data_IF_459068513358
#
_entry.id   IF_459068513358
#
_cell.length_a   1.000
_cell.length_b   1.000
_cell.length_c   1.000
_cell.angle_alpha   90.00
_cell.angle_beta   90.00
_cell.angle_gamma   90.00
#
_symmetry.space_group_name_H-M   'P 1'
#
loop_
_entity.id
_entity.type
_entity.pdbx_description
1 polymer ?
#
# COMPACT_ATOMS: atom_id res chain seq x y z
N UNK A 1 25.73 -11.01 11.19
CA UNK A 1 24.74 -10.97 10.27
C UNK A 1 24.70 -9.58 8.87
N UNK A 2 24.61 -10.27 8.03
CA UNK A 2 25.07 -9.30 6.54
C UNK A 2 23.71 -8.82 6.44
N UNK A 3 22.95 -7.98 6.22
CA UNK A 3 21.59 -7.48 6.20
C UNK A 3 21.95 -6.31 4.78
N UNK A 4 21.58 -6.52 3.67
CA UNK A 4 21.38 -5.64 2.27
C UNK A 4 20.06 -4.91 2.55
N UNK A 5 19.67 -3.57 2.06
CA UNK A 5 18.79 -2.82 1.59
C UNK A 5 18.77 -2.67 0.31
N UNK A 6 17.59 -3.48 -0.42
CA UNK A 6 17.82 -3.12 -2.11
C UNK A 6 17.45 -1.93 -2.43
N UNK A 7 16.18 -1.47 -1.94
CA UNK A 7 15.42 -0.07 -2.21
C UNK A 7 14.86 0.80 -1.35
N UNK A 8 15.90 1.34 -0.15
CA UNK A 8 15.88 2.86 0.63
C UNK A 8 14.93 3.57 0.40
N UNK A 9 14.52 4.01 -1.71
CA UNK A 9 14.14 5.07 -1.96
C UNK A 9 12.51 4.44 -1.82
N UNK A 10 11.86 3.32 -1.64
CA UNK A 10 10.73 3.35 -0.98
C UNK A 10 9.64 3.28 0.28
N UNK A 11 10.70 3.70 1.09
CA UNK A 11 10.72 3.69 2.72
C UNK A 11 10.09 5.31 3.40
N UNK A 12 11.11 6.40 2.26
CA UNK A 12 11.25 7.44 2.23
C UNK A 12 12.05 7.88 3.31
N UNK A 13 12.30 9.50 3.57
CA UNK A 13 13.63 10.00 4.22
C UNK A 13 13.60 9.90 5.61
N UNK A 14 12.20 10.05 5.96
CA UNK A 14 11.67 10.00 7.43
C UNK A 14 12.35 8.40 8.26
N UNK A 15 12.02 7.87 7.37
CA UNK A 15 12.10 6.14 8.29
C UNK A 15 13.43 6.27 8.76
N UNK A 16 13.82 5.89 10.17
CA UNK A 16 15.23 5.77 10.38
C UNK A 16 15.73 4.29 10.50
N UNK A 17 16.56 4.08 10.15
CA UNK A 17 17.01 2.43 9.41
C UNK A 17 18.05 1.96 10.80
N UNK A 18 18.15 2.89 12.02
CA UNK A 18 19.65 2.79 12.38
C UNK A 18 19.85 1.58 13.61
N UNK A 19 18.36 1.34 13.83
CA UNK A 19 18.02 0.30 14.88
C UNK A 19 18.78 -1.18 14.14
N UNK A 20 18.99 -1.29 12.87
CA UNK A 20 19.24 -2.63 12.36
C UNK A 20 20.61 -3.03 12.56
N UNK A 21 21.32 -1.52 12.70
CA UNK A 21 22.81 -2.33 12.83
C UNK A 21 23.19 -2.62 14.00
N UNK A 22 22.44 -2.72 15.19
CA UNK A 22 22.05 -3.33 16.15
C UNK A 22 22.28 -4.98 15.90
N UNK A 23 21.62 -5.65 14.80
CA UNK A 23 21.14 -7.08 14.21
C UNK A 23 22.39 -7.02 13.67
N UNK A 24 23.46 -6.50 12.72
CA UNK A 24 24.56 -6.80 12.01
C UNK A 24 24.80 -5.43 11.27
N UNK A 25 25.67 -6.06 10.39
CA UNK A 25 26.57 -5.29 9.27
C UNK A 25 25.56 -4.61 8.47
N UNK A 26 25.05 -3.47 7.65
CA UNK A 26 23.62 -3.02 7.45
C UNK A 26 24.72 -2.54 6.00
N UNK A 27 24.04 -2.82 4.76
CA UNK A 27 24.77 -2.07 3.46
C UNK A 27 23.62 -1.73 2.83
N UNK A 28 23.13 -0.11 2.78
CA UNK A 28 21.98 0.01 2.31
C UNK A 28 22.61 0.64 0.72
N UNK A 29 21.42 0.37 -0.15
CA UNK A 29 21.27 0.97 -1.62
C UNK A 29 20.03 1.66 -2.05
N UNK A 30 20.05 2.84 -2.12
CA UNK A 30 18.82 3.55 -2.31
C UNK A 30 17.55 2.89 -3.40
N UNK A 31 18.56 2.66 -4.59
CA UNK A 31 17.83 1.86 -5.37
C UNK A 31 18.34 0.73 -6.17
N UNK A 32 18.45 -0.20 -7.03
CA UNK A 32 19.12 -1.35 -7.13
C UNK A 32 18.15 -2.22 -8.90
N UNK A 33 18.97 -1.55 -9.96
CA UNK A 33 18.64 -2.52 -11.01
C UNK A 33 18.51 -4.01 -10.63
N UNK A 34 17.57 -4.50 -11.28
CA UNK A 34 17.42 -6.10 -11.41
C UNK A 34 18.54 -6.95 -11.50
N UNK A 35 19.50 -6.60 -12.56
CA UNK A 35 20.80 -6.72 -13.15
C UNK A 35 21.86 -7.22 -11.97
N UNK A 36 21.68 -6.38 -11.24
CA UNK A 36 22.93 -6.08 -10.34
C UNK A 36 22.32 -6.70 -8.58
N UNK A 37 21.27 -7.11 -8.75
CA UNK A 37 20.94 -7.67 -7.29
C UNK A 37 21.58 -9.17 -6.99
N UNK A 38 22.01 -10.17 -8.22
CA UNK A 38 22.53 -10.92 -7.65
C UNK A 38 24.14 -10.50 -7.18
N UNK A 39 24.72 -10.05 -7.58
CA UNK A 39 26.02 -9.57 -6.86
C UNK A 39 25.88 -8.86 -5.46
N UNK A 40 24.65 -7.68 -5.83
CA UNK A 40 24.38 -7.45 -4.00
C UNK A 40 24.21 -8.42 -3.13
N UNK A 41 23.20 -9.26 -3.29
CA UNK A 41 22.90 -10.40 -2.27
C UNK A 41 23.42 -11.52 -2.11
N UNK A 42 25.44 -11.80 -2.80
CA UNK A 42 25.58 -12.85 -2.65
C UNK A 42 26.32 -13.29 -1.31
N UNK A 43 26.57 -12.22 -0.19
CA UNK A 43 26.88 -12.39 0.89
C UNK A 43 25.91 -12.71 1.69
N UNK A 44 24.50 -12.10 1.68
CA UNK A 44 23.51 -11.71 2.57
C UNK A 44 23.07 -12.34 3.25
N UNK A 45 23.07 -12.20 4.64
CA UNK A 45 22.23 -13.30 5.34
C UNK A 45 20.58 -12.66 5.16
N UNK A 46 20.15 -11.61 5.28
CA UNK A 46 19.01 -11.12 5.02
C UNK A 46 18.75 -9.58 4.33
N UNK A 47 17.84 -10.06 3.24
CA UNK A 47 17.44 -9.32 2.49
C UNK A 47 16.19 -8.35 2.38
N UNK A 48 16.60 -7.02 2.43
CA UNK A 48 15.03 -5.92 2.34
C UNK A 48 14.47 -5.41 1.31
N UNK A 49 14.04 -5.49 1.03
CA UNK A 49 13.20 -5.21 -0.27
C UNK A 49 11.53 -4.45 -0.52
N UNK A 50 11.31 -3.75 -1.50
CA UNK A 50 9.48 -3.81 -1.94
C UNK A 50 9.02 -4.40 -3.31
N UNK A 51 10.01 -4.01 -4.12
CA UNK A 51 9.12 -4.30 -5.22
C UNK A 51 10.15 -5.45 -5.96
N UNK A 52 11.61 -5.56 -5.57
CA UNK A 52 12.78 -5.55 -6.67
C UNK A 52 12.09 -7.42 -6.22
N UNK A 53 11.57 -8.14 -8.03
CA UNK A 53 11.40 -10.09 -7.52
C UNK A 53 12.66 -11.16 -7.78
N UNK A 54 11.94 -11.53 -6.56
CA UNK A 54 13.21 -12.72 -5.79
C UNK A 54 12.79 -13.71 -6.26
N UNK A 55 14.04 -14.23 -7.54
CA UNK A 55 13.46 -15.35 -7.68
C UNK A 55 15.05 -16.42 -8.05
N UNK A 56 14.39 -17.19 -8.91
CA UNK A 56 16.28 -18.01 -9.27
C UNK A 56 17.10 -17.16 -9.70
N UNK A 57 16.39 -15.92 -10.37
CA UNK A 57 17.85 -15.19 -11.15
C UNK A 57 18.44 -14.41 -10.34
N UNK A 58 17.55 -13.60 -9.68
CA UNK A 58 17.91 -12.46 -9.10
C UNK A 58 18.35 -13.14 -7.71
N UNK A 59 18.29 -14.21 -7.11
CA UNK A 59 18.99 -14.69 -5.78
C UNK A 59 19.69 -16.28 -6.32
N UNK A 60 20.59 -15.98 -7.48
CA UNK A 60 21.34 -16.87 -8.04
C UNK A 60 22.20 -16.36 -7.29
N UNK A 61 23.19 -17.71 -6.46
CA UNK A 61 24.39 -17.30 -5.90
C UNK A 61 24.46 -17.27 -4.27
N UNK A 62 23.45 -16.71 -3.69
CA UNK A 62 22.95 -16.33 -2.65
C UNK A 62 22.85 -17.37 -1.56
N UNK A 63 23.60 -17.81 -1.19
CA UNK A 63 24.12 -19.16 -0.37
C UNK A 63 24.16 -18.97 1.20
N UNK A 64 24.16 -17.99 1.63
CA UNK A 64 24.15 -17.82 3.10
C UNK A 64 22.72 -16.96 3.19
N UNK A 65 21.71 -16.51 2.26
CA UNK A 65 20.14 -16.16 2.12
C UNK A 65 19.76 -17.07 3.01
N UNK A 66 19.05 -16.17 4.25
CA UNK A 66 17.93 -16.85 5.57
C UNK A 66 16.59 -16.27 5.29
N UNK A 67 16.44 -14.97 5.04
CA UNK A 67 15.34 -14.18 4.91
C UNK A 67 15.65 -13.08 3.84
N UNK A 68 13.95 -13.72 2.90
CA UNK A 68 13.71 -11.99 1.98
C UNK A 68 12.73 -11.02 3.25
N UNK A 69 12.62 -10.04 3.34
CA UNK A 69 12.03 -9.12 4.40
C UNK A 69 11.25 -7.66 2.77
N UNK A 70 9.97 -8.19 3.33
CA UNK A 70 9.39 -6.86 1.86
C UNK A 70 8.99 -5.90 2.83
N UNK A 71 8.87 -4.79 2.72
CA UNK A 71 8.68 -3.30 3.06
C UNK A 71 7.23 -3.39 2.68
N UNK A 72 6.57 -4.30 2.35
CA UNK A 72 5.22 -3.47 2.40
C UNK A 72 4.22 -5.19 2.52
N UNK A 73 2.41 -4.65 2.46
CA UNK A 73 2.02 -5.76 2.56
C UNK A 73 1.93 -7.04 1.70
N UNK A 74 2.26 -6.16 0.97
CA UNK A 74 1.81 -7.60 -0.67
C UNK A 74 3.01 -8.45 -0.69
N UNK A 75 3.53 -9.98 -0.91
CA UNK A 75 4.41 -10.19 -1.93
C UNK A 75 4.77 -11.20 -3.12
N UNK A 76 4.37 -10.47 -3.89
CA UNK A 76 3.79 -11.17 -5.08
C UNK A 76 4.79 -11.27 -5.92
N UNK A 77 5.79 -10.23 -5.68
CA UNK A 77 7.59 -10.38 -5.97
C UNK A 77 8.29 -10.85 -5.75
N UNK A 78 7.78 -12.02 -4.67
CA UNK A 78 8.71 -13.49 -4.28
C UNK A 78 8.15 -14.40 -5.10
N UNK A 79 9.18 -14.96 -5.61
CA UNK A 79 9.19 -17.01 -6.36
C UNK A 79 9.07 -17.61 -4.47
N UNK A 80 7.87 -17.63 -3.91
CA UNK A 80 7.82 -18.86 -2.99
C UNK A 80 8.07 -20.35 -3.69
N UNK A 81 8.03 -20.41 -4.24
CA UNK A 81 8.34 -21.94 -4.56
C UNK A 81 9.84 -22.03 -4.80
N UNK A 82 10.41 -21.30 -5.06
CA UNK A 82 12.15 -21.10 -5.04
C UNK A 82 12.60 -20.88 -3.67
N UNK A 83 12.39 -19.88 -3.13
CA UNK A 83 12.76 -19.86 -1.58
C UNK A 83 12.37 -20.31 -0.80
N UNK A 84 11.01 -21.19 -0.69
CA UNK A 84 10.86 -22.30 0.50
C UNK A 84 11.63 -23.75 -0.03
N UNK A 85 12.02 -23.97 -1.79
CA UNK A 85 13.23 -24.98 -1.62
C UNK A 85 14.19 -24.71 -1.23
N UNK A 86 14.76 -23.70 -1.34
CA UNK A 86 15.60 -23.24 -0.95
C UNK A 86 16.05 -22.93 0.82
N UNK A 87 15.20 -23.21 1.57
CA UNK A 87 15.19 -22.91 3.06
C UNK A 87 15.17 -21.33 3.10
N UNK A 88 15.06 -20.41 2.31
CA UNK A 88 14.65 -18.98 2.55
C UNK A 88 13.48 -18.56 2.95
N UNK A 89 13.51 -17.89 4.32
CA UNK A 89 12.03 -17.43 4.77
C UNK A 89 11.84 -16.37 4.16
N UNK A 90 10.41 -15.63 4.15
CA UNK A 90 9.59 -14.91 3.40
C UNK A 90 9.07 -14.09 4.83
N UNK A 91 9.27 -12.75 4.97
CA UNK A 91 8.06 -12.00 5.80
C UNK A 91 7.84 -10.45 5.45
N UNK A 92 6.80 -10.50 5.73
CA UNK A 92 6.08 -9.07 5.32
C UNK A 92 5.52 -7.95 6.03
N UNK A 93 5.08 -7.17 6.56
CA UNK A 93 4.53 -5.99 6.71
C UNK A 93 3.55 -5.66 6.83
N UNK A 94 2.17 -7.34 7.77
CA UNK A 94 1.17 -7.11 7.43
C UNK A 94 0.54 -6.46 8.12
N UNK A 95 -0.68 -5.60 7.39
CA UNK A 95 -1.67 -5.20 8.28
C UNK A 95 -1.23 -2.87 8.61
N UNK A 96 0.03 -2.77 8.08
CA UNK A 96 0.57 -1.61 8.83
C UNK A 96 -0.58 -0.31 8.00
N UNK A 97 -0.77 -0.63 6.60
CA UNK A 97 -1.04 0.75 5.87
C UNK A 97 -2.93 0.47 5.74
N UNK A 98 -3.56 -0.60 6.29
CA UNK A 98 -5.16 -0.71 6.46
C UNK A 98 -5.79 0.42 7.07
N UNK A 99 -5.55 1.78 7.96
CA UNK A 99 -6.35 2.33 8.10
C UNK A 99 -5.82 3.74 7.04
N UNK A 100 -4.35 3.68 6.39
CA UNK A 100 -4.24 4.69 5.75
C UNK A 100 -4.80 4.54 4.40
N UNK A 101 -4.45 3.39 3.53
CA UNK A 101 -5.35 3.28 2.43
C UNK A 101 -7.09 3.39 2.47
N UNK A 102 -7.47 2.65 3.56
CA UNK A 102 -8.78 3.17 4.21
C UNK A 102 -9.67 4.81 4.15
N UNK A 103 -8.84 5.83 4.72
CA UNK A 103 -8.70 7.02 5.15
C UNK A 103 -8.42 7.56 3.60
N UNK A 104 -7.49 7.08 2.95
CA UNK A 104 -7.33 7.60 1.37
C UNK A 104 -8.29 7.52 -0.16
N UNK A 105 -8.78 6.27 0.62
CA UNK A 105 -10.02 5.95 -0.47
C UNK A 105 -11.04 6.85 -0.14
N UNK A 106 -11.93 7.51 1.18
CA UNK A 106 -12.81 8.28 1.14
C UNK A 106 -11.92 9.65 0.93
N UNK A 107 -10.92 10.31 0.54
CA UNK A 107 -10.15 11.20 0.58
C UNK A 107 -10.53 11.20 -1.32
N UNK A 108 -10.10 10.43 -1.78
CA UNK A 108 -10.16 10.19 -3.19
C UNK A 108 -11.41 10.33 -3.62
N UNK A 109 -12.45 9.74 -3.08
CA UNK A 109 -13.68 9.69 -3.36
C UNK A 109 -14.77 11.20 -2.99
N UNK A 110 -14.33 11.56 -1.48
CA UNK A 110 -14.90 13.10 -1.64
C UNK A 110 -13.99 14.02 -2.70
N UNK A 111 -12.90 14.10 -2.69
CA UNK A 111 -12.56 14.44 -4.17
C UNK A 111 -13.69 14.65 -4.88
N UNK A 112 -13.21 13.43 -5.89
CA UNK A 112 -14.65 13.62 -6.82
C UNK A 112 -15.90 13.98 -6.50
N UNK A 113 -16.49 13.36 -5.52
CA UNK A 113 -18.06 13.10 -5.48
C UNK A 113 -18.08 14.94 -5.62
N UNK A 114 -17.62 15.50 -4.49
CA UNK A 114 -17.77 17.05 -4.00
C UNK A 114 -17.06 17.87 -4.55
N UNK A 115 -16.80 17.26 -5.90
CA UNK A 115 -15.98 18.45 -6.95
C UNK A 115 -15.00 19.68 -6.61
N UNK A 116 -13.89 18.65 -5.51
CA UNK A 116 -13.14 19.86 -4.77
C UNK A 116 -11.88 20.14 -5.43
N UNK A 117 -11.55 20.08 -6.52
CA UNK A 117 -10.86 20.53 -7.10
C UNK A 117 -11.47 22.25 -7.79
N UNK A 118 -12.36 21.85 -8.29
CA UNK A 118 -13.45 22.75 -9.34
C UNK A 118 -13.84 23.68 -8.06
N UNK A 119 -14.07 23.82 -6.81
CA UNK A 119 -14.69 24.47 -5.70
C UNK A 119 -13.39 25.71 -4.78
N UNK A 120 -11.97 24.52 -5.11
CA UNK A 120 -10.87 25.24 -4.77
C UNK A 120 -10.50 26.12 -5.73
N UNK A 121 -10.52 26.13 -6.99
CA UNK A 121 -9.86 26.93 -7.94
C UNK A 121 -11.22 28.63 -7.99
N UNK A 122 -12.67 27.48 -7.82
CA UNK A 122 -13.51 29.14 -7.57
C UNK A 122 -13.42 29.87 -6.75
N UNK A 123 -13.02 29.16 -5.29
CA UNK A 123 -12.41 30.61 -4.38
C UNK A 123 -11.61 31.33 -4.72
N UNK A 124 -9.66 30.11 -5.08
CA UNK A 124 -8.68 30.77 -5.11
C UNK A 124 -8.72 31.89 -6.67
N UNK A 125 -9.25 31.34 -7.29
CA UNK A 125 -9.28 32.91 -8.64
C UNK A 125 -10.33 34.10 -8.12
N UNK A 126 -10.58 33.76 -6.83
CA UNK A 126 -11.55 35.08 -6.45
C UNK A 126 -12.94 35.41 -7.05
N UNK A 127 -13.40 34.56 -7.65
CA UNK A 127 -14.86 34.47 -8.51
C UNK A 127 -15.92 34.28 -7.58
N UNK A 128 -15.51 33.99 -6.08
CA UNK A 128 -15.90 33.81 -5.03
C UNK A 128 -16.86 35.57 -4.56
N UNK A 129 -15.43 36.10 -4.42
CA UNK A 129 -15.31 37.23 -4.03
C UNK A 129 -16.48 38.57 -4.81
N UNK A 130 -16.54 38.17 -6.09
CA UNK A 130 -17.17 38.94 -7.53
C UNK A 130 -18.85 38.10 -7.17
N UNK A 131 -19.38 37.32 -6.80
CA UNK A 131 -19.94 36.82 -7.00
C UNK A 131 -21.65 37.61 -5.79
N UNK A 132 -22.56 38.04 -7.02
CA UNK A 132 -23.65 38.11 -5.80
C UNK A 132 -24.39 37.38 -5.49
N UNK A 133 -23.88 35.71 -5.66
CA UNK A 133 -24.70 35.13 -4.89
C UNK A 133 -24.04 34.50 -3.79
N UNK A 134 -24.34 34.61 -2.81
CA UNK A 134 -23.27 33.50 -1.24
C UNK A 134 -23.03 31.81 -1.98
N UNK A 135 -24.08 31.50 -2.47
CA UNK A 135 -23.77 29.94 -2.69
C UNK A 135 -23.38 29.83 -4.34
N UNK A 136 -23.01 28.95 -4.89
CA UNK A 136 -22.25 28.57 -5.74
C UNK A 136 -23.07 27.32 -6.21
N UNK A 137 -24.08 26.83 -7.46
CA UNK A 137 -24.49 26.00 -7.75
C UNK A 137 -24.29 25.20 -9.50
N UNK A 138 -23.17 25.87 -9.83
CA UNK A 138 -22.84 25.33 -11.00
C UNK A 138 -22.25 23.50 -11.27
N UNK A 139 -21.64 22.82 -10.40
CA UNK A 139 -21.43 21.71 -9.89
C UNK A 139 -21.81 21.04 -8.92
N UNK A 140 -22.79 19.97 -9.22
CA UNK A 140 -23.75 19.64 -8.26
C UNK A 140 -23.23 18.32 -7.44
N UNK A 141 -23.03 18.06 -6.52
CA UNK A 141 -23.05 16.54 -5.80
C UNK A 141 -23.96 15.73 -5.43
N UNK A 142 -24.01 14.81 -5.15
CA UNK A 142 -24.91 13.58 -4.15
C UNK A 142 -24.16 13.40 -2.74
N UNK A 143 -24.87 13.57 -1.66
CA UNK A 143 -24.40 13.23 -0.48
C UNK A 143 -24.52 11.63 -0.60
N UNK A 144 -23.73 10.78 0.17
CA UNK A 144 -23.66 9.23 0.61
C UNK A 144 -24.69 8.54 0.88
N UNK A 145 -25.50 9.11 2.33
CA UNK A 145 -26.96 8.53 2.90
C UNK A 145 -27.52 7.81 1.71
N UNK A 146 -27.99 6.35 1.99
CA UNK A 146 -28.77 5.98 1.28
C UNK A 146 -27.99 5.43 0.03
N UNK A 147 -26.87 5.57 -0.49
CA UNK A 147 -26.30 4.94 -1.55
C UNK A 147 -25.72 3.60 -1.33
N UNK A 148 -25.51 2.91 -2.47
CA UNK A 148 -24.80 1.54 -2.49
C UNK A 148 -23.26 1.96 -2.67
N UNK A 149 -22.20 1.60 -1.74
CA UNK A 149 -20.97 1.26 -2.02
C UNK A 149 -20.85 -0.11 -2.26
N UNK A 150 -19.76 -0.50 -3.38
CA UNK A 150 -19.59 -1.64 -3.81
C UNK A 150 -18.04 -1.79 -3.38
N UNK A 151 -17.67 -3.39 -3.10
CA UNK A 151 -16.42 -3.49 -2.13
C UNK A 151 -16.22 -4.70 -2.95
N UNK A 152 -14.99 -4.70 -3.50
CA UNK A 152 -14.29 -6.18 -4.73
C UNK A 152 -13.37 -6.36 -3.52
N UNK A 153 -13.40 -7.65 -2.91
CA UNK A 153 -12.45 -7.97 -1.51
C UNK A 153 -12.67 -7.43 0.06
N UNK A 154 -13.35 -8.54 0.42
CA UNK A 154 -13.77 -8.28 1.63
C UNK A 154 -12.43 -8.65 3.27
N UNK A 155 -11.21 -8.26 2.34
CA UNK A 155 -9.81 -8.36 3.51
C UNK A 155 -9.76 -7.16 4.51
N UNK A 156 -9.04 -7.23 5.25
CA UNK A 156 -8.85 -6.01 6.36
C UNK A 156 -8.97 -4.81 5.86
N UNK A 157 -8.69 -4.09 5.07
CA UNK A 157 -8.59 -2.67 4.25
C UNK A 157 -10.16 -3.00 3.76
N UNK A 158 -10.64 -3.67 2.96
CA UNK A 158 -12.78 -3.74 2.36
C UNK A 158 -12.93 -3.82 3.71
N UNK A 159 -12.75 -4.42 4.80
CA UNK A 159 -13.35 -4.76 6.06
C UNK A 159 -13.65 -3.18 6.90
N UNK A 160 -12.28 -2.58 6.63
CA UNK A 160 -12.20 -0.76 7.42
C UNK A 160 -12.86 0.06 6.21
N UNK A 161 -12.83 0.03 4.89
CA UNK A 161 -13.78 0.55 4.20
C UNK A 161 -15.42 0.37 4.44
N UNK A 162 -15.80 -0.70 4.62
CA UNK A 162 -17.03 -1.07 4.71
C UNK A 162 -17.73 -0.31 5.78
N UNK A 163 -17.08 -0.40 6.95
CA UNK A 163 -17.84 0.02 8.58
C UNK A 163 -17.49 1.55 7.94
N UNK A 164 -16.50 2.41 7.43
CA UNK A 164 -16.52 3.89 7.15
C UNK A 164 -17.40 4.32 6.57
N UNK A 165 -18.30 3.17 5.17
CA UNK A 165 -18.94 3.97 4.29
C UNK A 165 -20.61 3.70 5.07
N UNK A 166 -20.99 2.56 5.70
CA UNK A 166 -21.65 2.23 6.62
C UNK A 166 -21.97 3.94 7.38
N UNK A 167 -20.68 4.05 8.31
CA UNK A 167 -20.82 5.65 9.25
C UNK A 167 -21.33 6.96 8.26
N UNK A 168 -21.33 6.81 7.03
CA UNK A 168 -21.73 7.85 6.10
C UNK A 168 -23.41 7.34 5.76
N UNK A 169 -23.92 6.38 5.99
CA UNK A 169 -25.59 6.00 5.90
C UNK A 169 -24.99 4.89 4.27
N UNK A 170 -24.25 4.71 3.67
CA UNK A 170 -24.48 4.01 3.38
C UNK A 170 -24.61 1.99 2.92
N UNK A 171 -25.63 1.76 2.13
CA UNK A 171 -25.57 0.44 1.90
C UNK A 171 -24.43 -0.55 1.03
N UNK A 172 -23.80 -1.08 1.96
CA UNK A 172 -22.42 -1.65 1.25
C UNK A 172 -22.95 -2.96 1.36
N UNK A 173 -22.09 -3.45 0.11
CA UNK A 173 -22.37 -4.78 -0.48
C UNK A 173 -21.05 -5.24 -1.19
N UNK A 174 -20.46 -6.58 -1.13
CA UNK A 174 -19.42 -7.11 -1.34
C UNK A 174 -19.04 -7.99 -2.28
N UNK A 175 -17.86 -8.51 -3.53
CA UNK A 175 -17.58 -9.59 -4.30
C UNK A 175 -16.68 -10.00 -3.37
N UNK A 176 -16.69 -11.56 -2.40
CA UNK A 176 -15.46 -11.70 -2.17
C UNK A 176 -14.55 -13.10 -2.99
N UNK A 177 -13.12 -12.01 -3.35
CA UNK A 177 -12.43 -12.47 -4.44
C UNK A 177 -12.25 -14.11 -4.17
N UNK A 178 -12.00 -14.17 -2.74
CA UNK A 178 -10.83 -15.72 -2.75
C UNK A 178 -12.08 -16.82 -2.27
N UNK A 179 -13.91 -16.44 -2.08
CA UNK A 179 -15.17 -17.04 -1.72
C UNK A 179 -14.86 -17.51 -0.34
N UNK A 180 -13.87 -17.26 0.73
CA UNK A 180 -13.41 -17.30 1.88
C UNK A 180 -14.39 -16.39 2.97
N UNK A 181 -14.62 -15.35 2.43
CA UNK A 181 -15.01 -14.19 3.61
C UNK A 181 -16.21 -14.40 3.02
N UNK A 182 -17.31 -14.42 4.02
CA UNK A 182 -18.77 -14.76 4.74
C UNK A 182 -19.41 -14.24 5.45
N UNK A 183 -19.07 -12.76 5.85
CA UNK A 183 -19.61 -11.79 6.49
C UNK A 183 -20.83 -10.98 6.33
N UNK A 184 -21.80 -11.45 7.08
CA UNK A 184 -22.51 -11.50 6.97
C UNK A 184 -23.70 -9.86 7.45
N UNK A 185 -22.60 -9.43 7.75
CA UNK A 185 -22.68 -7.25 7.84
C UNK A 185 -23.02 -7.38 6.38
N UNK A 186 -22.53 -7.40 5.05
CA UNK A 186 -22.66 -6.90 4.47
C UNK A 186 -23.35 -7.95 3.11
N UNK A 187 -24.37 -7.70 2.23
CA UNK A 187 -24.70 -8.18 1.20
C UNK A 187 -23.98 -8.29 -0.04
#
# INVERSE_FOLDING_TARGET
MEIVFLETISLGDDINLDRFDELGHVTKYRDTPVELVPERVKDADVVVINKIPMNEKTLAGASHLKLVAVTATGMDNIDRAYTDSHGILSANVAGYSTEAVAQHTFALMFYVLHKLAYYDHYVKSGAYCTSAQFSHFEQKFSELDGKTWGIVGMGAIGKRVASHAQEFGCNVIYYSTSGKNTDQLYE
#
